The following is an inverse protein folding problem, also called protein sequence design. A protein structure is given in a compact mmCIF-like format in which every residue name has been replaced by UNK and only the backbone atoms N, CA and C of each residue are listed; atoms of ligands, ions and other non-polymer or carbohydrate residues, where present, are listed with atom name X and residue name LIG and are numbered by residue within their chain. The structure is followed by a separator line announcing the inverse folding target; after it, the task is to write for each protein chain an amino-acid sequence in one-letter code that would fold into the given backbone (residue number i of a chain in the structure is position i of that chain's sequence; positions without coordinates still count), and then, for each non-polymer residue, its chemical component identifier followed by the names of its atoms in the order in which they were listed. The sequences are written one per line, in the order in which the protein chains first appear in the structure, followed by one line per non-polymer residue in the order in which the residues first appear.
data_IF_488886154828
#
_entry.id   IF_488886154828
#
_cell.length_a   1.000
_cell.length_b   1.000
_cell.length_c   1.000
_cell.angle_alpha   90.00
_cell.angle_beta   90.00
_cell.angle_gamma   90.00
#
_symmetry.space_group_name_H-M   'P 1'
#
loop_
_entity.id
_entity.type
_entity.pdbx_description
1 polymer ?
#
# COMPACT_ATOMS: atom_id res chain seq x y z
N UNK A 1 15.58 -35.93 -5.01
CA UNK A 1 14.15 -35.94 -4.37
C UNK A 1 13.74 -34.39 -4.84
N UNK A 2 12.12 -34.95 -5.62
CA UNK A 2 11.51 -33.78 -6.21
C UNK A 2 10.81 -33.87 -4.77
N UNK A 3 10.88 -32.62 -4.01
CA UNK A 3 10.17 -32.44 -3.01
C UNK A 3 8.86 -32.40 -3.87
N UNK A 4 7.55 -32.84 -2.97
CA UNK A 4 5.98 -33.20 -2.94
C UNK A 4 5.98 -31.42 -3.06
N UNK A 5 4.74 -30.82 -3.79
CA UNK A 5 4.50 -29.70 -4.57
C UNK A 5 2.93 -29.39 -3.27
N UNK A 6 3.69 -28.00 -3.23
CA UNK A 6 2.41 -27.73 -1.61
C UNK A 6 2.06 -26.58 -2.03
N UNK A 7 0.85 -26.06 -1.45
CA UNK A 7 0.38 -25.35 -1.99
C UNK A 7 -0.21 -23.86 -1.39
N UNK A 8 0.21 -23.31 -1.22
CA UNK A 8 -0.17 -21.59 -0.63
C UNK A 8 -1.07 -20.75 -0.97
N UNK A 9 -1.53 -20.20 -0.13
CA UNK A 9 -3.26 -19.57 -0.22
C UNK A 9 -2.63 -18.41 0.48
N UNK A 10 -2.20 -16.93 0.17
CA UNK A 10 -1.73 -15.75 0.69
C UNK A 10 -3.34 -14.69 0.41
N UNK A 11 -3.59 -14.26 1.52
CA UNK A 11 -4.70 -13.52 1.62
C UNK A 11 -4.41 -12.19 2.30
N UNK A 12 -3.91 -11.02 1.07
CA UNK A 12 -3.35 -9.71 1.16
C UNK A 12 -4.70 -8.84 1.67
N UNK A 13 -4.65 -7.93 2.95
CA UNK A 13 -5.44 -6.96 2.98
C UNK A 13 -4.47 -5.41 3.60
N UNK A 14 -4.94 -3.90 3.29
CA UNK A 14 -4.26 -3.46 3.45
C UNK A 14 -3.49 -2.47 2.31
N UNK A 15 -2.79 -2.12 2.47
CA UNK A 15 -2.03 -0.76 1.86
C UNK A 15 -0.79 -1.95 0.60
N UNK A 16 -0.44 -1.09 -1.04
CA UNK A 16 0.49 -1.49 -1.14
C UNK A 16 1.63 -2.03 -0.66
N UNK A 17 2.14 -1.90 0.14
CA UNK A 17 3.26 -2.36 1.13
C UNK A 17 2.94 -3.89 1.17
N UNK A 18 1.75 -4.08 1.64
CA UNK A 18 1.18 -5.24 2.10
C UNK A 18 1.26 -5.99 0.95
N UNK A 19 0.80 -5.85 -0.12
CA UNK A 19 0.47 -6.33 -1.95
C UNK A 19 1.72 -6.47 -1.80
N UNK A 20 3.45 -6.12 -1.66
CA UNK A 20 4.89 -5.81 -2.51
C UNK A 20 4.99 -7.31 -1.07
N UNK A 21 5.16 -6.66 -0.12
CA UNK A 21 4.98 -7.81 1.15
C UNK A 21 5.00 -9.58 0.89
N UNK A 22 3.82 -9.64 0.62
CA UNK A 22 3.05 -10.65 0.23
C UNK A 22 3.70 -11.67 -1.22
N UNK A 23 4.04 -10.73 -2.01
CA UNK A 23 4.78 -11.04 -3.04
C UNK A 23 6.14 -11.90 -2.84
N UNK A 24 6.53 -11.07 -2.39
CA UNK A 24 8.25 -11.38 -1.40
C UNK A 24 8.32 -12.34 -0.66
N UNK A 25 7.00 -12.81 0.38
CA UNK A 25 7.02 -13.95 0.93
C UNK A 25 6.38 -15.28 -0.08
N UNK A 26 5.69 -15.06 -1.02
CA UNK A 26 6.05 -15.97 -2.49
C UNK A 26 6.93 -16.18 -2.96
N UNK A 27 7.96 -15.29 -3.00
CA UNK A 27 9.20 -15.33 -3.79
C UNK A 27 9.97 -16.52 -2.80
N UNK A 28 10.09 -15.99 -1.60
CA UNK A 28 10.61 -16.73 -0.62
C UNK A 28 10.21 -18.28 -0.10
N UNK A 29 9.04 -18.69 -0.64
CA UNK A 29 8.60 -19.88 -0.27
C UNK A 29 8.62 -20.62 -1.97
N UNK A 30 8.66 -20.27 -2.70
CA UNK A 30 8.84 -21.02 -3.76
C UNK A 30 9.60 -21.87 -4.14
N UNK A 31 11.24 -21.34 -3.77
CA UNK A 31 12.48 -22.32 -3.68
C UNK A 31 11.93 -23.71 -2.35
N UNK A 32 11.17 -23.64 -1.62
CA UNK A 32 10.27 -24.85 -0.94
C UNK A 32 9.16 -25.45 -1.00
N UNK A 33 9.01 -25.63 -2.64
CA UNK A 33 8.06 -25.90 -3.26
C UNK A 33 6.58 -25.57 -3.27
N UNK A 34 6.57 -24.06 -2.82
CA UNK A 34 5.24 -23.65 -2.27
C UNK A 34 4.64 -23.11 -3.88
N UNK A 35 3.46 -23.32 -3.79
CA UNK A 35 2.80 -22.89 -5.46
C UNK A 35 1.39 -22.36 -4.86
N UNK A 36 1.35 -20.85 -5.37
CA UNK A 36 -0.09 -20.50 -5.05
C UNK A 36 -1.18 -21.03 -5.47
N UNK A 37 -2.62 -20.52 -5.08
CA UNK A 37 -3.59 -21.57 -5.31
C UNK A 37 -4.59 -20.30 -4.89
N UNK A 38 -5.46 -20.25 -5.88
CA UNK A 38 -6.50 -19.03 -5.69
C UNK A 38 -7.67 -19.29 -4.85
N UNK A 39 -7.73 -20.83 -3.76
CA UNK A 39 -8.64 -20.93 -3.17
C UNK A 39 -7.98 -21.58 -2.08
N UNK A 40 -8.84 -21.17 -0.61
CA UNK A 40 -8.12 -21.60 0.61
C UNK A 40 -8.13 -23.42 0.61
N UNK A 41 -8.82 -23.82 0.27
CA UNK A 41 -9.43 -25.08 0.74
C UNK A 41 -8.59 -26.09 0.16
N UNK A 42 -7.89 -25.81 -0.58
CA UNK A 42 -6.93 -26.34 -1.66
C UNK A 42 -5.08 -26.08 -0.80
N UNK A 43 -5.33 -25.21 0.29
CA UNK A 43 -4.26 -24.54 0.65
C UNK A 43 -3.26 -25.43 1.86
N UNK A 44 -2.03 -26.11 1.66
CA UNK A 44 -1.26 -26.37 2.45
C UNK A 44 -0.81 -25.63 3.91
N UNK A 45 -0.76 -24.22 3.27
CA UNK A 45 -0.38 -23.09 4.00
C UNK A 45 -1.31 -21.80 3.72
N UNK A 46 -1.50 -21.12 4.70
CA UNK A 46 -2.59 -19.95 4.71
C UNK A 46 -1.77 -19.19 4.80
N UNK A 47 -1.71 -17.70 4.57
CA UNK A 47 -0.59 -16.75 5.02
C UNK A 47 -1.84 -15.01 4.34
N UNK A 48 -2.22 -15.24 6.22
CA UNK A 48 -2.86 -13.60 6.32
C UNK A 48 -2.37 -12.47 6.24
N UNK A 49 -1.77 -11.69 5.46
CA UNK A 49 -1.07 -10.31 5.27
C UNK A 49 -1.96 -8.94 5.59
N UNK A 50 -2.17 -8.56 6.80
CA UNK A 50 -2.95 -7.55 7.13
C UNK A 50 -2.22 -6.01 7.27
N UNK A 51 -2.89 -5.25 7.72
CA UNK A 51 -3.03 -3.78 7.48
C UNK A 51 -3.28 -3.02 9.13
N UNK A 52 -2.43 -2.72 9.88
CA UNK A 52 -3.40 -1.80 11.12
C UNK A 52 -4.00 -0.68 10.84
N UNK A 53 -3.92 0.16 9.72
CA UNK A 53 -4.00 1.15 9.92
C UNK A 53 -5.70 1.85 9.53
N UNK A 54 -6.69 0.74 9.10
CA UNK A 54 -8.10 0.28 8.92
C UNK A 54 -8.80 0.03 9.88
N UNK A 55 -9.87 0.83 10.25
CA UNK A 55 -11.13 0.58 11.19
C UNK A 55 -11.34 -0.95 11.44
N UNK A 56 -11.53 -1.87 12.14
CA UNK A 56 -11.83 -3.19 12.31
C UNK A 56 -10.58 -4.06 11.34
N UNK A 57 -9.83 -3.52 11.75
CA UNK A 57 -8.86 -4.34 10.43
C UNK A 57 -8.37 -5.96 11.41
N UNK A 58 -8.36 -5.40 12.97
CA UNK A 58 -7.92 -6.91 13.82
C UNK A 58 -9.05 -7.94 13.84
N UNK A 59 -10.36 -7.19 14.31
CA UNK A 59 -11.92 -8.18 14.11
C UNK A 59 -12.31 -8.83 12.54
N UNK A 60 -11.56 -8.10 11.39
CA UNK A 60 -11.49 -9.05 10.28
C UNK A 60 -10.53 -10.22 10.15
N UNK A 61 -9.32 -9.74 11.07
CA UNK A 61 -8.38 -11.00 10.75
C UNK A 61 -8.98 -11.81 11.94
N UNK A 62 -9.46 -12.08 12.83
CA UNK A 62 -9.79 -12.74 13.63
C UNK A 62 -11.25 -13.51 12.92
N UNK A 63 -12.08 -13.22 12.14
CA UNK A 63 -13.41 -13.43 11.39
C UNK A 63 -12.56 -14.42 10.23
N UNK A 64 -11.39 -13.82 9.22
CA UNK A 64 -11.04 -14.84 8.08
C UNK A 64 -10.71 -16.15 9.58
N UNK A 65 -9.33 -15.81 10.46
CA UNK A 65 -8.99 -16.66 11.63
C UNK A 65 -10.07 -18.20 11.59
N UNK A 66 -11.29 -17.55 12.06
CA UNK A 66 -12.23 -18.53 12.89
C UNK A 66 -12.67 -19.57 11.12
N UNK A 67 -12.82 -18.69 9.68
CA UNK A 67 -12.78 -19.69 8.56
C UNK A 67 -11.71 -20.61 7.85
N UNK A 68 -10.86 -20.09 8.49
CA UNK A 68 -9.33 -20.95 8.31
C UNK A 68 -9.72 -22.02 9.28
N UNK A 69 -9.72 -21.55 10.46
CA UNK A 69 -9.71 -22.61 11.44
C UNK A 69 -10.58 -23.76 10.92
N UNK A 70 -11.93 -23.82 10.33
CA UNK A 70 -12.97 -24.57 10.33
C UNK A 70 -12.32 -25.73 8.91
N UNK A 71 -11.29 -24.80 8.27
CA UNK A 71 -10.45 -25.47 7.01
C UNK A 71 -9.55 -26.71 7.42
N UNK A 72 -8.54 -26.21 8.92
CA UNK A 72 -7.97 -26.82 8.95
C UNK A 72 -8.15 -28.07 9.17
N UNK A 73 -9.30 -27.60 10.54
CA UNK A 73 -9.88 -29.26 11.49
C UNK A 73 -10.68 -29.90 10.06
N UNK A 74 -10.99 -29.59 8.76
CA UNK A 74 -11.31 -30.51 8.25
C UNK A 74 -9.94 -30.92 7.42
N UNK A 75 -9.79 -30.40 6.92
CA UNK A 75 -7.96 -31.26 6.36
C UNK A 75 -6.96 -32.16 7.72
N UNK A 76 -7.53 -31.86 8.89
CA UNK A 76 -6.61 -32.84 9.80
C UNK A 76 -7.34 -33.77 9.73
N UNK A 77 -8.59 -33.92 9.79
CA UNK A 77 -9.49 -34.91 9.20
C UNK A 77 -9.14 -35.68 8.57
N UNK A 78 -8.87 -35.34 7.55
CA UNK A 78 -8.25 -35.96 6.29
C UNK A 78 -6.77 -36.84 6.50
N UNK A 79 -5.99 -36.44 7.40
CA UNK A 79 -4.89 -36.84 7.61
C UNK A 79 -4.03 -35.42 6.98
N UNK A 80 -3.95 -34.82 6.62
CA UNK A 80 -3.40 -33.69 5.77
C UNK A 80 -3.72 -32.54 6.94
N UNK A 81 -2.11 -31.56 6.97
CA UNK A 81 -1.82 -31.04 8.26
C UNK A 81 -1.74 -29.46 7.33
N UNK A 82 -2.37 -28.31 7.95
CA UNK A 82 -2.41 -27.18 7.10
C UNK A 82 -1.27 -26.42 8.40
N UNK A 83 -0.96 -24.98 7.66
CA UNK A 83 0.11 -23.95 8.30
C UNK A 83 -0.96 -22.92 7.99
N UNK A 84 -0.99 -22.25 9.17
CA UNK A 84 -2.22 -21.31 9.12
C UNK A 84 -0.89 -19.90 10.04
N UNK A 85 -0.45 -18.73 9.35
CA UNK A 85 -0.13 -17.69 9.57
C UNK A 85 -0.49 -16.39 9.43
N UNK A 86 -0.16 -15.46 10.63
CA UNK A 86 -0.74 -13.78 10.21
C UNK A 86 0.38 -13.35 10.08
N UNK A 87 0.92 -12.38 9.50
CA UNK A 87 1.55 -11.15 8.98
C UNK A 87 1.32 -9.77 8.71
N UNK A 88 2.23 -9.12 9.04
CA UNK A 88 2.07 -7.93 8.60
C UNK A 88 1.81 -6.66 10.06
N UNK A 89 1.34 -5.48 9.45
CA UNK A 89 1.27 -4.64 10.30
C UNK A 89 0.56 -4.91 11.78
N UNK A 90 -0.59 -5.73 11.71
CA UNK A 90 -1.83 -6.43 12.95
C UNK A 90 -1.18 -7.11 13.50
N UNK A 91 0.17 -8.48 13.06
CA UNK A 91 0.80 -9.19 13.55
C UNK A 91 1.49 -8.24 14.20
N UNK A 92 2.34 -7.62 13.82
CA UNK A 92 3.49 -6.40 14.67
C UNK A 92 2.87 -5.86 15.39
N UNK A 93 1.48 -5.58 15.76
CA UNK A 93 0.68 -4.43 16.95
C UNK A 93 -0.02 -5.55 18.18
N UNK A 94 -0.34 -6.57 17.41
CA UNK A 94 -1.64 -7.76 18.44
C UNK A 94 -0.65 -9.20 18.31
N UNK A 95 0.50 -9.12 18.14
CA UNK A 95 0.74 -10.67 18.00
C UNK A 95 0.43 -11.29 18.95
N UNK A 96 1.17 -11.16 20.56
CA UNK A 96 0.56 -12.15 21.82
C UNK A 96 -1.19 -12.00 21.79
N UNK A 97 -2.07 -11.19 21.79
CA UNK A 97 -3.71 -11.48 21.28
C UNK A 97 -3.72 -12.48 20.43
N UNK A 98 -3.25 -12.09 18.92
CA UNK A 98 -3.46 -13.70 18.18
C UNK A 98 -3.10 -15.00 18.77
N UNK A 99 -1.78 -14.90 19.30
CA UNK A 99 -1.87 -15.90 19.49
C UNK A 99 -2.30 -16.56 21.07
N UNK A 100 -2.85 -15.98 21.87
CA UNK A 100 -4.06 -15.94 22.96
C UNK A 100 -5.09 -16.57 22.72
N UNK A 101 -5.65 -15.87 21.35
CA UNK A 101 -7.22 -15.86 20.62
C UNK A 101 -7.31 -16.82 20.17
N UNK A 102 -6.04 -17.18 19.30
CA UNK A 102 -6.16 -18.11 18.40
C UNK A 102 -4.99 -19.28 18.27
N UNK A 103 -5.22 -19.92 19.15
CA UNK A 103 -3.70 -21.00 19.59
C UNK A 103 -3.59 -21.95 18.40
N UNK A 104 -4.55 -22.15 17.62
CA UNK A 104 -4.40 -22.99 16.09
C UNK A 104 -3.69 -22.09 15.35
N UNK A 105 -3.53 -20.80 15.05
CA UNK A 105 -2.43 -20.17 14.61
C UNK A 105 -0.94 -20.81 14.62
N UNK A 106 -0.14 -20.99 13.73
CA UNK A 106 0.97 -21.91 13.83
C UNK A 106 2.24 -20.54 13.51
N UNK A 107 1.84 -19.69 13.19
CA UNK A 107 3.39 -18.23 13.47
C UNK A 107 2.55 -17.10 13.01
N UNK A 108 2.77 -16.04 14.15
CA UNK A 108 2.45 -14.68 13.65
C UNK A 108 3.98 -13.67 13.66
N UNK A 109 3.92 -12.91 12.44
CA UNK A 109 5.21 -12.30 12.21
C UNK A 109 5.08 -10.78 11.78
N UNK A 110 5.64 -9.93 12.27
CA UNK A 110 5.87 -8.94 11.51
C UNK A 110 6.48 -8.69 10.20
N UNK A 111 6.41 -7.64 9.73
CA UNK A 111 6.60 -6.90 8.26
C UNK A 111 8.38 -7.03 8.44
N UNK A 112 8.81 -6.92 9.19
CA UNK A 112 10.27 -6.69 9.42
C UNK A 112 11.11 -8.50 9.41
N UNK A 113 10.30 -9.28 9.65
CA UNK A 113 10.82 -10.56 10.42
C UNK A 113 10.05 -11.54 9.16
N UNK A 114 9.51 -10.87 8.29
CA UNK A 114 9.19 -12.08 6.76
C UNK A 114 10.35 -12.78 5.92
N UNK A 115 11.38 -12.27 5.88
CA UNK A 115 12.41 -13.15 5.33
C UNK A 115 12.71 -14.08 6.16
N UNK A 116 13.08 -14.43 7.41
CA UNK A 116 13.06 -15.93 7.96
C UNK A 116 11.81 -16.63 8.12
N UNK A 117 10.65 -16.21 7.48
CA UNK A 117 10.03 -17.19 6.71
C UNK A 117 10.07 -19.02 6.73
N UNK A 118 11.42 -19.19 6.00
CA UNK A 118 11.76 -20.52 5.70
C UNK A 118 12.20 -21.45 7.20
N UNK A 119 12.71 -20.67 7.97
CA UNK A 119 13.39 -21.15 9.52
C UNK A 119 11.93 -21.18 10.29
N UNK A 120 11.26 -20.10 10.16
CA UNK A 120 9.64 -20.82 10.96
C UNK A 120 8.82 -21.65 10.31
N UNK A 121 9.15 -21.90 9.13
CA UNK A 121 8.12 -22.94 8.55
C UNK A 121 9.14 -24.29 8.75
N UNK A 122 10.69 -24.31 8.99
CA UNK A 122 10.73 -25.74 9.16
C UNK A 122 10.74 -25.70 10.34
N UNK A 123 10.45 -25.02 11.94
CA UNK A 123 10.37 -25.00 12.46
C UNK A 123 8.68 -25.46 13.10
N UNK A 124 7.63 -25.00 12.62
CA UNK A 124 6.37 -25.25 12.30
C UNK A 124 5.99 -26.60 12.02
N UNK A 125 6.63 -26.94 11.52
CA UNK A 125 6.52 -28.77 10.87
C UNK A 125 7.42 -29.50 11.73
N UNK A 126 8.15 -29.66 12.38
CA UNK A 126 9.06 -29.93 13.68
C UNK A 126 7.67 -30.06 14.93
N UNK A 127 7.37 -29.20 15.17
CA UNK A 127 6.47 -29.13 16.14
C UNK A 127 4.74 -30.08 16.03
N UNK A 128 4.60 -29.78 14.62
CA UNK A 128 3.41 -30.63 14.08
C UNK A 128 3.88 -32.40 14.55
N UNK A 129 5.32 -32.86 13.95
CA UNK A 129 5.70 -33.95 13.42
C UNK A 129 5.65 -34.29 14.99
N UNK A 130 6.26 -33.96 16.02
CA UNK A 130 6.56 -34.28 17.98
C UNK A 130 5.27 -34.10 18.48
N UNK A 131 3.79 -34.28 18.17
CA UNK A 131 2.63 -34.16 18.60
C UNK A 131 2.40 -33.30 19.82
N UNK A 132 3.51 -32.77 20.12
CA UNK A 132 3.56 -31.33 20.54
C UNK A 132 2.78 -30.81 21.23
N UNK A 133 1.22 -31.70 21.97
CA UNK A 133 0.10 -30.59 22.01
C UNK A 133 0.01 -28.97 21.89
N UNK A 134 -1.15 -28.34 21.95
CA UNK A 134 -1.30 -27.09 21.15
C UNK A 134 -0.56 -26.16 22.09
N UNK A 135 1.07 -25.88 21.39
CA UNK A 135 1.96 -25.58 21.99
C UNK A 135 2.00 -24.01 21.56
N UNK A 136 2.74 -22.74 22.02
CA UNK A 136 2.54 -21.51 21.45
C UNK A 136 3.04 -21.62 20.26
N UNK A 137 2.34 -21.43 19.22
CA UNK A 137 3.21 -20.89 17.67
C UNK A 137 3.95 -20.34 18.03
N UNK A 138 4.78 -19.63 17.03
CA UNK A 138 6.10 -19.26 16.27
C UNK A 138 5.40 -17.69 16.22
N UNK A 139 6.12 -16.84 17.37
CA UNK A 139 5.87 -15.34 17.44
C UNK A 139 6.70 -14.38 17.15
N UNK A 140 7.20 -14.18 16.02
CA UNK A 140 8.60 -13.11 15.57
C UNK A 140 8.14 -11.87 14.84
N UNK A 141 8.01 -10.72 15.97
CA UNK A 141 7.81 -9.34 15.73
C UNK A 141 8.61 -9.02 16.32
N UNK A 142 10.18 -9.11 15.82
CA UNK A 142 11.35 -8.15 16.31
C UNK A 142 11.38 -7.16 15.31
N UNK A 143 12.01 -6.38 15.71
CA UNK A 143 12.80 -5.52 14.70
C UNK A 143 14.51 -5.45 14.62
N UNK A 144 14.86 -6.80 13.64
CA UNK A 144 16.08 -6.92 13.35
C UNK A 144 17.27 -5.54 12.99
N UNK A 145 18.44 -5.54 13.02
CA UNK A 145 19.29 -4.90 12.48
C UNK A 145 19.77 -4.88 11.43
N UNK A 146 19.76 -5.86 10.83
CA UNK A 146 20.17 -6.72 9.17
C UNK A 146 18.85 -5.95 8.30
N UNK A 147 18.84 -5.57 7.64
CA UNK A 147 17.65 -4.83 6.22
C UNK A 147 17.28 -6.31 5.66
N UNK A 148 15.77 -6.92 6.07
CA UNK A 148 15.06 -8.33 5.26
C UNK A 148 15.74 -7.97 3.79
N UNK A 149 16.09 -6.79 3.06
CA UNK A 149 16.05 -6.70 1.79
C UNK A 149 17.07 -7.81 1.16
N UNK A 150 17.81 -7.84 2.44
CA UNK A 150 19.22 -8.26 1.99
C UNK A 150 19.08 -10.01 1.30
N UNK A 151 18.40 -10.23 2.58
CA UNK A 151 17.74 -11.88 2.21
C UNK A 151 16.57 -12.74 1.59
N UNK A 152 16.34 -11.09 0.69
CA UNK A 152 15.28 -11.68 -0.14
C UNK A 152 15.90 -12.09 -1.43
N UNK A 153 15.02 -13.28 -2.54
CA UNK A 153 15.71 -13.63 -3.27
C UNK A 153 14.95 -13.16 -4.83
N UNK A 154 15.70 -13.43 -5.68
CA UNK A 154 15.69 -12.79 -7.01
C UNK A 154 13.66 -12.36 -7.44
N UNK A 155 13.14 -11.92 -7.94
CA UNK A 155 11.79 -11.79 -8.23
C UNK A 155 10.89 -13.00 -8.74
N UNK A 156 9.85 -13.25 -8.63
CA UNK A 156 9.42 -14.91 -9.12
C UNK A 156 8.44 -13.86 -10.39
N UNK A 157 7.48 -15.24 -10.17
CA UNK A 157 6.97 -14.63 -11.45
C UNK A 157 5.87 -12.90 -11.11
N UNK A 158 5.09 -12.75 -12.05
CA UNK A 158 4.89 -10.92 -12.11
C UNK A 158 3.38 -11.09 -12.57
N UNK A 159 2.27 -10.54 -12.27
CA UNK A 159 1.37 -10.60 -13.03
C UNK A 159 1.21 -9.45 -13.81
N UNK A 160 0.53 -9.25 -14.85
CA UNK A 160 0.57 -7.79 -15.53
C UNK A 160 1.48 -6.96 -16.00
N UNK A 161 1.30 -5.36 -16.17
CA UNK A 161 1.97 -4.70 -16.81
C UNK A 161 2.64 -3.86 -15.51
N UNK A 162 2.17 -3.82 -14.41
CA UNK A 162 2.46 -2.63 -13.08
C UNK A 162 2.90 -3.67 -12.27
N UNK A 163 4.17 -2.96 -11.65
CA UNK A 163 4.62 -3.58 -10.08
C UNK A 163 4.93 -2.75 -9.03
N UNK A 164 4.72 -2.76 -7.74
CA UNK A 164 5.34 -2.13 -6.67
C UNK A 164 6.88 -2.47 -6.34
N UNK A 165 7.62 -1.62 -6.24
CA UNK A 165 8.57 -1.45 -5.81
C UNK A 165 9.16 -0.61 -4.48
N UNK A 166 9.33 -1.36 -3.28
CA UNK A 166 9.55 -0.63 -1.86
C UNK A 166 11.20 -0.06 -1.91
N UNK A 167 10.90 1.03 -1.89
CA UNK A 167 12.88 1.90 -1.63
C UNK A 167 12.94 2.23 -0.49
N UNK A 168 11.55 2.58 0.45
CA UNK A 168 11.78 3.04 2.02
C UNK A 168 10.60 2.04 3.03
N UNK A 169 11.35 1.73 4.54
CA UNK A 169 10.45 1.55 4.96
C UNK A 169 10.42 2.40 6.14
N UNK A 170 9.60 2.26 7.06
CA UNK A 170 9.44 2.81 8.45
C UNK A 170 9.16 4.15 8.51
N UNK A 171 9.08 5.22 9.30
CA UNK A 171 9.17 6.63 9.14
C UNK A 171 9.58 6.92 10.71
N UNK A 172 10.12 8.18 10.31
CA UNK A 172 10.29 8.83 11.57
C UNK A 172 9.84 10.41 12.00
N UNK A 173 8.73 10.21 11.40
CA UNK A 173 7.94 11.84 11.52
C UNK A 173 6.94 11.97 12.86
N UNK A 174 6.82 10.37 13.50
CA UNK A 174 6.18 10.69 14.45
C UNK A 174 4.64 11.50 14.96
N UNK A 175 3.73 11.48 13.79
CA UNK A 175 2.45 12.31 13.77
C UNK A 175 1.88 11.25 15.18
N UNK A 176 1.30 12.16 15.65
CA UNK A 176 0.44 11.62 16.87
C UNK A 176 -0.30 10.81 16.70
N UNK A 177 -1.06 10.06 15.43
CA UNK A 177 -2.10 9.35 15.40
C UNK A 177 -1.71 8.36 15.14
N UNK A 178 -0.42 7.93 14.02
CA UNK A 178 0.21 7.39 13.56
C UNK A 178 0.75 6.27 13.86
N UNK A 179 0.54 4.81 13.84
CA UNK A 179 1.31 3.70 14.30
C UNK A 179 2.28 2.78 13.35
N UNK A 180 2.58 3.76 12.27
CA UNK A 180 3.70 3.23 11.25
C UNK A 180 5.23 3.02 12.20
N UNK A 181 5.50 4.32 12.99
CA UNK A 181 7.29 4.04 13.58
C UNK A 181 6.93 2.74 14.56
N UNK A 182 5.90 2.20 15.02
CA UNK A 182 5.72 1.03 16.52
C UNK A 182 5.36 -0.38 15.20
N UNK A 183 5.45 -0.29 13.89
CA UNK A 183 4.59 -1.77 13.14
C UNK A 183 5.59 -1.84 11.79
N UNK A 184 6.63 -0.73 12.02
CA UNK A 184 7.33 -0.86 10.71
C UNK A 184 8.88 -0.39 11.06
N UNK A 185 8.76 0.25 11.81
CA UNK A 185 9.99 0.74 12.92
C UNK A 185 10.61 2.32 12.30
N UNK A 186 11.56 2.44 12.79
CA UNK A 186 12.38 3.69 12.02
C UNK A 186 12.96 3.46 9.94
N UNK A 187 13.02 5.07 10.17
CA UNK A 187 13.39 4.90 8.88
C UNK A 187 14.28 4.00 8.34
N UNK A 188 14.33 3.49 7.46
CA UNK A 188 15.59 2.87 6.29
C UNK A 188 15.02 2.97 4.86
N UNK A 189 16.43 3.58 4.24
CA UNK A 189 16.08 4.01 2.82
C UNK A 189 17.39 2.94 1.86
N UNK A 190 16.57 1.98 1.10
CA UNK A 190 17.12 0.78 0.46
C UNK A 190 18.28 1.53 -0.69
N UNK A 191 19.86 1.32 -1.05
CA UNK A 191 20.77 1.61 -1.59
C UNK A 191 20.14 1.78 -3.10
N UNK A 192 20.88 2.61 -4.21
CA UNK A 192 20.00 3.08 -5.28
C UNK A 192 20.76 1.76 -6.09
N UNK A 193 21.74 0.89 -6.47
CA UNK A 193 22.18 0.16 -6.43
C UNK A 193 21.16 -1.26 -6.76
N UNK A 194 20.77 -1.67 -5.34
CA UNK A 194 19.18 -2.72 -4.92
C UNK A 194 18.20 -2.22 -5.64
N UNK A 195 17.69 -1.39 -5.66
CA UNK A 195 16.38 -0.67 -6.35
C UNK A 195 16.18 -0.93 -7.53
N UNK A 196 17.94 -0.20 -8.36
CA UNK A 196 17.93 -0.67 -9.86
C UNK A 196 17.82 -2.00 -10.25
N UNK A 197 18.60 -2.77 -9.33
CA UNK A 197 19.26 -4.30 -9.83
C UNK A 197 17.18 -4.75 -9.80
N UNK A 198 16.42 -4.62 -9.14
CA UNK A 198 15.15 -4.90 -8.55
C UNK A 198 14.29 -4.44 -9.72
N UNK A 199 14.22 -3.66 -9.78
CA UNK A 199 13.41 -2.68 -11.19
C UNK A 199 13.86 -3.42 -12.70
N UNK A 200 15.40 -3.60 -12.90
CA UNK A 200 15.46 -4.12 -14.36
C UNK A 200 15.12 -5.58 -14.40
N UNK A 201 14.88 -6.03 -13.37
CA UNK A 201 14.58 -7.64 -12.86
C UNK A 201 12.74 -7.62 -13.45
N UNK A 202 11.92 -6.79 -12.82
CA UNK A 202 10.74 -6.28 -13.42
C UNK A 202 10.80 -6.18 -14.57
N UNK A 203 11.51 -5.47 -15.15
CA UNK A 203 11.05 -4.73 -16.26
C UNK A 203 11.86 -6.13 -17.31
N UNK A 204 12.64 -7.02 -17.18
CA UNK A 204 12.89 -8.13 -18.21
C UNK A 204 11.98 -9.14 -17.78
N UNK A 205 10.47 -8.98 -16.60
CA UNK A 205 9.66 -9.94 -16.90
C UNK A 205 8.35 -9.53 -17.77
N UNK A 206 8.49 -8.21 -17.88
CA UNK A 206 7.58 -7.24 -19.08
C UNK A 206 6.81 -6.30 -18.35
N UNK A 207 7.37 -6.33 -16.98
CA UNK A 207 6.30 -4.50 -16.71
C UNK A 207 6.89 -3.58 -17.30
N UNK A 208 5.65 -2.36 -17.33
CA UNK A 208 5.92 -1.11 -18.14
C UNK A 208 5.45 0.00 -17.12
N UNK A 209 4.72 -0.33 -15.99
CA UNK A 209 5.05 0.69 -14.99
C UNK A 209 5.62 0.11 -13.28
N UNK A 210 6.39 0.98 -12.91
CA UNK A 210 6.81 0.70 -11.63
C UNK A 210 6.38 1.90 -10.82
N UNK A 211 5.81 1.75 -9.27
CA UNK A 211 4.91 2.25 -8.37
C UNK A 211 6.06 2.06 -7.50
N UNK A 212 6.94 3.41 -7.01
CA UNK A 212 7.63 3.56 -6.01
C UNK A 212 7.06 3.44 -4.25
N UNK A 213 7.06 2.57 -3.61
CA UNK A 213 6.75 2.62 -2.28
C UNK A 213 7.58 2.91 -1.32
N UNK A 214 6.87 3.78 -0.26
CA UNK A 214 7.19 4.08 1.05
C UNK A 214 6.46 4.76 1.90
N UNK A 215 7.14 4.40 3.43
CA UNK A 215 5.57 4.88 4.54
C UNK A 215 5.86 6.37 4.36
N UNK A 216 7.22 7.42 4.08
CA UNK A 216 7.12 8.36 3.50
C UNK A 216 8.25 8.50 2.85
N UNK A 217 7.99 8.27 1.51
CA UNK A 217 8.41 8.00 0.16
C UNK A 217 9.44 8.90 -0.40
N UNK A 218 8.76 10.17 -0.39
CA UNK A 218 9.95 11.70 -0.52
C UNK A 218 10.74 11.98 -0.05
N UNK A 219 10.98 11.34 1.44
CA UNK A 219 12.04 11.04 2.51
C UNK A 219 13.35 10.47 2.48
N UNK A 220 12.92 9.79 1.50
CA UNK A 220 14.19 8.42 0.84
C UNK A 220 15.50 9.42 0.48
N UNK A 221 16.15 8.55 1.19
CA UNK A 221 17.69 8.89 1.13
C UNK A 221 19.02 7.81 1.38
N UNK A 222 18.56 7.41 0.12
CA UNK A 222 19.58 5.49 -0.58
C UNK A 222 21.03 6.18 -0.38
N UNK A 223 21.84 5.34 -0.56
CA UNK A 223 23.48 5.55 -0.76
C UNK A 223 23.39 5.15 -1.84
N UNK A 224 23.71 5.86 -3.28
CA UNK A 224 23.95 5.91 -4.57
C UNK A 224 25.82 6.59 -4.92
N UNK A 225 26.04 6.31 -5.72
CA UNK A 225 27.25 6.82 -6.66
C UNK A 225 27.12 8.69 -6.18
N UNK A 226 28.44 9.10 -5.31
CA UNK A 226 28.67 10.56 -4.86
C UNK A 226 27.89 10.78 -3.73
N UNK A 227 28.05 9.58 -2.52
CA UNK A 227 26.62 10.08 -1.50
C UNK A 227 25.16 9.51 -1.67
N UNK A 228 24.57 10.02 -1.10
CA UNK A 228 23.03 10.02 -0.82
C UNK A 228 22.12 10.56 -1.79
N UNK A 229 21.31 9.92 -2.15
CA UNK A 229 20.13 10.47 -3.19
C UNK A 229 18.98 10.50 -2.92
N UNK A 230 18.98 11.66 -2.86
CA UNK A 230 16.84 12.17 -2.89
C UNK A 230 16.47 10.91 -3.70
N UNK A 231 14.36 11.37 -3.81
CA UNK A 231 13.57 11.01 -4.37
C UNK A 231 13.86 11.23 -6.30
N UNK A 232 13.63 12.78 -6.31
CA UNK A 232 13.55 13.17 -7.29
C UNK A 232 15.21 12.83 -8.10
N UNK A 233 16.44 12.77 -7.81
CA UNK A 233 17.48 11.98 -8.47
C UNK A 233 17.67 10.79 -8.32
N UNK A 234 16.27 9.70 -7.92
CA UNK A 234 16.36 8.44 -8.20
C UNK A 234 15.61 8.20 -9.49
N UNK A 235 14.27 9.06 -9.52
CA UNK A 235 13.46 9.30 -10.36
C UNK A 235 13.97 9.42 -12.10
N UNK A 236 15.05 10.61 -11.70
CA UNK A 236 15.87 10.83 -13.30
C UNK A 236 16.74 9.19 -13.98
N UNK A 237 17.30 8.82 -12.61
CA UNK A 237 18.16 7.26 -12.83
C UNK A 237 16.78 6.65 -13.44
N UNK A 238 16.61 6.14 -12.87
CA UNK A 238 15.03 5.28 -12.82
C UNK A 238 14.43 5.32 -14.54
N UNK A 239 14.69 6.86 -15.13
CA UNK A 239 13.85 7.28 -16.07
C UNK A 239 14.77 6.76 -17.24
N UNK A 240 15.99 6.09 -17.22
CA UNK A 240 17.00 5.99 -18.16
C UNK A 240 16.75 4.11 -17.70
N UNK A 241 16.07 3.76 -17.28
CA UNK A 241 16.18 1.89 -17.51
C UNK A 241 15.30 1.83 -18.69
N UNK A 242 15.92 0.81 -19.61
CA UNK A 242 14.94 0.16 -21.17
C UNK A 242 13.83 -0.49 -20.62
N UNK A 243 12.42 -0.11 -21.56
CA UNK A 243 11.57 -0.69 -21.23
C UNK A 243 10.36 -0.50 -20.00
N UNK A 244 10.87 0.85 -19.26
CA UNK A 244 10.34 1.65 -18.52
C UNK A 244 9.16 2.96 -19.35
N UNK A 245 8.16 2.75 -18.82
CA UNK A 245 7.09 3.04 -19.84
C UNK A 245 6.20 4.30 -18.72
N UNK A 246 6.11 4.08 -17.18
CA UNK A 246 5.98 4.78 -16.48
C UNK A 246 6.35 4.71 -15.26
N UNK A 247 6.45 5.68 -14.18
CA UNK A 247 7.34 6.02 -13.07
C UNK A 247 5.83 6.62 -12.18
N UNK A 248 6.17 5.90 -11.01
CA UNK A 248 5.04 6.57 -10.04
C UNK A 248 5.99 6.32 -8.56
N UNK A 249 5.34 7.10 -7.84
CA UNK A 249 5.64 7.23 -6.39
C UNK A 249 4.17 7.36 -5.33
N UNK A 250 4.55 6.75 -4.35
CA UNK A 250 3.13 7.06 -3.46
C UNK A 250 3.22 7.07 -1.95
N UNK A 251 2.30 7.75 -0.78
CA UNK A 251 2.94 8.18 0.31
C UNK A 251 4.19 8.64 0.88
N UNK A 252 3.45 10.36 0.05
CA UNK A 252 4.59 11.33 0.28
C UNK A 252 4.17 12.54 1.35
N UNK A 253 5.14 13.16 2.09
CA UNK A 253 4.90 13.95 3.51
C UNK A 253 5.15 15.07 2.80
N UNK A 254 4.29 16.23 3.18
CA UNK A 254 4.51 17.68 2.61
C UNK A 254 5.66 18.39 3.09
N UNK A 255 6.35 18.07 4.40
CA UNK A 255 7.63 18.67 4.68
C UNK A 255 8.96 17.91 3.71
N UNK A 256 8.67 16.75 2.76
CA UNK A 256 10.13 16.71 2.43
C UNK A 256 9.84 16.64 0.80
N UNK A 257 9.12 17.20 0.49
CA UNK A 257 8.79 17.59 -0.96
C UNK A 257 10.38 18.74 -0.99
N UNK A 258 10.90 18.27 -2.44
CA UNK A 258 11.89 19.47 -2.23
C UNK A 258 12.14 19.84 -4.16
N UNK A 259 12.63 20.87 -4.72
CA UNK A 259 12.68 21.24 -5.43
C UNK A 259 13.11 20.28 -6.74
N UNK A 260 14.23 19.31 -6.23
CA UNK A 260 14.50 17.81 -7.48
C UNK A 260 13.51 17.01 -7.58
N UNK A 261 12.44 17.10 -7.18
CA UNK A 261 11.22 16.30 -7.03
C UNK A 261 10.07 16.71 -7.94
N UNK A 262 10.17 18.06 -7.56
CA UNK A 262 8.65 19.09 -8.53
C UNK A 262 10.00 19.16 -9.99
N UNK A 263 11.14 19.93 -9.96
CA UNK A 263 11.63 19.27 -11.27
C UNK A 263 11.34 18.14 -12.07
N UNK A 264 11.37 16.76 -11.56
CA UNK A 264 11.45 15.49 -12.08
C UNK A 264 9.98 15.47 -13.10
N UNK A 265 9.21 15.58 -12.06
CA UNK A 265 7.63 15.84 -12.27
C UNK A 265 7.94 17.05 -14.04
N UNK A 266 8.46 18.20 -13.94
CA UNK A 266 8.75 18.80 -15.53
C UNK A 266 9.53 18.29 -16.37
N UNK A 267 10.29 17.52 -16.06
CA UNK A 267 11.09 17.05 -16.97
C UNK A 267 11.36 15.83 -17.96
N UNK A 268 10.37 14.98 -16.78
CA UNK A 268 10.55 13.28 -16.80
C UNK A 268 9.47 12.96 -17.39
N UNK A 269 9.33 12.99 -18.53
CA UNK A 269 7.55 12.37 -19.62
C UNK A 269 6.68 11.14 -18.53
N UNK A 270 7.82 10.24 -18.20
CA UNK A 270 7.21 8.45 -17.67
C UNK A 270 6.91 8.68 -16.78
N UNK A 271 7.58 10.25 -15.81
CA UNK A 271 6.83 10.31 -14.39
C UNK A 271 5.31 10.76 -14.08
N UNK A 272 4.00 9.92 -14.04
CA UNK A 272 3.28 10.15 -14.42
C UNK A 272 2.89 11.18 -13.61
N UNK A 273 1.68 12.16 -14.23
CA UNK A 273 1.86 13.52 -13.74
C UNK A 273 0.32 13.00 -12.39
N UNK A 274 0.85 13.14 -10.98
CA UNK A 274 -0.42 12.14 -10.07
C UNK A 274 0.72 12.47 -8.66
N UNK A 275 0.30 12.89 -7.77
CA UNK A 275 1.02 12.87 -6.83
C UNK A 275 -0.21 12.90 -5.93
N UNK A 276 0.30 12.00 -4.88
CA UNK A 276 -0.40 11.82 -3.51
C UNK A 276 0.14 12.18 -1.95
N UNK A 277 -0.38 13.37 -1.39
CA UNK A 277 -0.04 14.28 -0.86
C UNK A 277 -0.86 14.07 0.49
N UNK A 278 -0.74 13.43 1.38
CA UNK A 278 -1.42 13.48 2.65
C UNK A 278 -1.24 14.54 3.45
N UNK A 279 -2.20 15.23 3.54
CA UNK A 279 -2.12 16.94 4.56
C UNK A 279 -2.55 16.83 5.82
N UNK A 280 -3.62 15.12 6.00
CA UNK A 280 -4.34 15.03 6.96
C UNK A 280 -5.44 16.23 7.31
N UNK A 281 -5.30 17.71 7.47
CA UNK A 281 -6.19 18.51 7.81
C UNK A 281 -5.93 20.20 7.67
N UNK A 282 -6.99 20.77 7.29
CA UNK A 282 -6.39 21.72 6.47
C UNK A 282 -6.28 22.95 7.55
N UNK A 283 -6.67 23.01 8.77
CA UNK A 283 -6.44 23.44 9.95
C UNK A 283 -4.90 23.67 10.76
N UNK A 284 -4.27 24.48 10.48
CA UNK A 284 -2.74 24.60 11.38
C UNK A 284 -2.84 24.00 13.01
N UNK A 285 -3.96 24.79 13.69
CA UNK A 285 -4.04 24.22 14.60
C UNK A 285 -4.21 22.21 14.85
N UNK A 286 -4.98 22.02 14.12
CA UNK A 286 -4.53 20.41 13.85
C UNK A 286 -3.65 19.92 13.59
N UNK A 287 -2.99 20.43 12.29
CA UNK A 287 -1.51 20.07 11.91
C UNK A 287 -1.07 20.22 13.07
N UNK A 288 -0.52 21.21 13.69
CA UNK A 288 0.46 21.20 14.86
C UNK A 288 0.00 20.37 16.04
N UNK A 289 -0.98 20.41 16.37
CA UNK A 289 -1.53 18.74 17.38
C UNK A 289 -1.37 17.36 16.51
N UNK A 290 -1.47 17.05 14.96
CA UNK A 290 -1.28 15.91 14.28
C UNK A 290 0.20 15.97 14.80
N UNK A 291 1.23 17.17 15.19
CA UNK A 291 2.65 16.72 14.78
C UNK A 291 2.98 16.84 13.31
N UNK A 292 2.28 17.28 12.30
CA UNK A 292 2.90 17.55 10.82
C UNK A 292 4.19 17.94 10.43
N UNK A 293 4.08 19.38 11.04
CA UNK A 293 5.64 20.42 11.11
C UNK A 293 5.22 21.24 9.75
N UNK A 294 4.26 20.84 9.68
CA UNK A 294 3.78 22.21 8.11
C UNK A 294 2.51 22.81 8.41
N UNK A 295 2.38 24.12 7.50
CA UNK A 295 1.24 24.40 7.72
C UNK A 295 -0.06 24.57 6.69
N UNK A 296 -1.05 24.50 6.74
CA UNK A 296 -1.91 24.63 5.30
C UNK A 296 -1.13 25.68 4.12
N UNK A 297 -1.10 26.94 4.58
CA UNK A 297 0.11 27.44 3.52
C UNK A 297 1.44 26.93 2.72
N UNK A 298 2.20 26.55 3.76
CA UNK A 298 2.86 25.77 3.06
C UNK A 298 2.60 24.75 2.02
N UNK A 299 1.30 23.95 2.45
CA UNK A 299 0.93 22.82 1.74
C UNK A 299 0.29 23.12 0.15
N UNK A 300 -0.89 24.48 0.41
CA UNK A 300 -0.64 25.34 -0.93
C UNK A 300 0.32 25.66 -1.55
N UNK A 301 1.34 26.20 -1.28
CA UNK A 301 2.46 26.25 -1.89
C UNK A 301 2.89 25.05 -2.56
N UNK A 302 3.38 24.48 -1.76
CA UNK A 302 3.86 23.26 -2.77
C UNK A 302 2.92 22.74 -3.93
N UNK A 303 1.55 22.94 -3.30
CA UNK A 303 0.85 22.47 -4.65
C UNK A 303 0.76 23.13 -5.55
N UNK A 304 0.96 24.99 -5.82
CA UNK A 304 1.14 26.05 -6.84
C UNK A 304 2.49 25.60 -7.61
N UNK A 305 3.16 25.39 -6.85
CA UNK A 305 4.67 24.48 -7.67
C UNK A 305 4.89 23.59 -7.96
N UNK A 306 4.46 22.30 -8.23
CA UNK A 306 3.67 21.27 -8.42
C UNK A 306 3.30 21.79 -10.05
N UNK A 307 1.97 22.82 -9.53
CA UNK A 307 1.22 22.94 -11.07
C UNK A 307 2.05 23.95 -11.73
N UNK A 308 2.74 24.60 -11.60
CA UNK A 308 3.60 25.33 -12.33
C UNK A 308 4.81 24.40 -13.43
N UNK A 309 5.49 23.87 -12.43
CA UNK A 309 6.11 22.68 -13.03
C UNK A 309 5.95 21.79 -14.15
N UNK A 310 3.87 21.35 -13.69
CA UNK A 310 3.24 20.29 -14.27
C UNK A 310 1.95 20.54 -14.08
N UNK A 311 1.54 21.67 -15.55
CA UNK A 311 -0.15 22.33 -15.41
C UNK A 311 -0.91 20.88 -14.93
N UNK A 312 -0.86 20.05 -15.78
CA UNK A 312 -2.13 18.65 -15.67
C UNK A 312 -1.77 17.72 -14.45
N UNK A 313 -0.81 18.21 -13.77
CA UNK A 313 -0.56 17.34 -12.12
C UNK A 313 -1.82 16.69 -11.75
N UNK A 314 -2.49 15.80 -11.45
CA UNK A 314 -3.66 15.78 -10.44
C UNK A 314 -3.01 15.03 -8.72
N UNK A 315 -3.56 16.12 -8.08
CA UNK A 315 -3.38 15.54 -6.54
C UNK A 315 -4.34 14.48 -5.64
N UNK A 316 -3.90 13.92 -4.75
CA UNK A 316 -4.76 12.78 -4.09
C UNK A 316 -4.03 13.15 -2.23
N UNK A 317 -4.92 12.99 -1.28
CA UNK A 317 -4.79 13.20 -0.37
C UNK A 317 -5.41 12.56 0.78
N UNK A 318 -4.78 12.19 1.89
CA UNK A 318 -5.48 11.67 2.90
C UNK A 318 -6.09 12.68 4.18
N UNK A 319 -7.22 12.42 4.77
CA UNK A 319 -8.10 13.28 5.45
C UNK A 319 -8.42 12.22 7.06
N UNK A 320 -8.29 13.29 8.02
CA UNK A 320 -8.94 12.84 9.36
C UNK A 320 -9.90 13.47 9.76
N UNK A 321 -11.01 13.32 10.16
CA UNK A 321 -11.72 14.33 10.55
C UNK A 321 -12.27 13.81 11.81
N UNK A 322 -12.65 14.58 12.96
CA UNK A 322 -12.75 14.23 14.63
C UNK A 322 -11.66 14.05 15.18
N UNK A 323 -10.12 14.87 14.97
CA UNK A 323 -9.40 14.36 15.70
C UNK A 323 -9.62 14.80 17.03
N UNK A 324 -8.91 14.34 17.69
CA UNK A 324 -9.04 14.86 19.57
C UNK A 324 -9.01 16.51 19.51
N UNK A 325 -9.81 17.40 20.13
CA UNK A 325 -9.64 18.79 19.75
C UNK A 325 -10.14 19.46 18.76
N UNK A 326 -10.48 18.78 17.36
CA UNK A 326 -10.87 19.52 16.59
C UNK A 326 -12.22 20.27 16.85
N UNK A 327 -12.23 21.45 16.15
CA UNK A 327 -13.26 22.51 16.64
C UNK A 327 -14.05 22.70 14.89
N UNK A 328 -15.22 22.87 14.86
CA UNK A 328 -16.16 23.84 13.80
C UNK A 328 -15.20 24.21 13.21
N UNK A 329 -14.28 25.23 13.65
CA UNK A 329 -13.69 26.21 12.64
C UNK A 329 -12.41 25.53 12.07
N UNK A 330 -11.71 24.47 12.89
CA UNK A 330 -11.00 23.60 12.04
C UNK A 330 -11.13 22.61 10.73
N UNK A 331 -12.68 22.38 11.30
CA UNK A 331 -12.96 21.40 9.67
C UNK A 331 -13.78 22.48 8.88
N UNK A 332 -13.99 23.17 9.07
CA UNK A 332 -14.37 24.41 7.60
C UNK A 332 -13.16 24.81 7.53
N UNK A 333 -11.61 24.72 7.83
CA UNK A 333 -10.34 25.19 7.27
C UNK A 333 -9.95 24.21 6.24
N UNK A 334 -10.78 22.32 7.24
CA UNK A 334 -10.50 21.50 6.21
C UNK A 334 -10.90 21.33 5.01
N UNK A 335 -12.55 21.88 5.10
CA UNK A 335 -13.07 22.44 4.19
C UNK A 335 -12.89 23.18 2.66
N UNK A 336 -12.39 23.74 3.49
CA UNK A 336 -12.10 25.24 2.67
C UNK A 336 -10.28 24.65 1.67
N UNK A 337 -9.92 24.17 2.74
CA UNK A 337 -8.35 23.59 1.85
C UNK A 337 -8.74 22.67 0.60
N UNK A 338 -10.03 21.94 0.77
CA UNK A 338 -10.52 20.69 -0.12
C UNK A 338 -11.12 21.40 -1.65
N UNK A 339 -11.77 22.47 -1.25
CA UNK A 339 -12.01 23.69 -2.27
C UNK A 339 -11.01 24.04 -2.80
N UNK A 340 -10.24 24.67 -2.14
CA UNK A 340 -9.03 25.86 -2.81
C UNK A 340 -7.89 24.59 -3.98
N UNK A 341 -7.72 23.49 -3.46
CA UNK A 341 -7.20 22.55 -3.88
C UNK A 341 -7.17 21.29 -5.06
N UNK A 342 -8.67 21.03 -5.11
CA UNK A 342 -9.06 20.77 -5.89
C UNK A 342 -8.64 19.12 -6.13
N UNK A 343 -9.30 18.16 -5.49
CA UNK A 343 -8.85 16.67 -5.67
C UNK A 343 -9.36 15.63 -6.24
N UNK A 344 -8.51 15.19 -7.78
CA UNK A 344 -8.84 13.86 -8.07
C UNK A 344 -9.34 12.71 -7.72
N UNK A 345 -8.55 12.47 -6.26
CA UNK A 345 -8.85 11.00 -5.75
C UNK A 345 -8.43 11.98 -4.52
N UNK A 346 -9.43 11.18 -2.99
CA UNK A 346 -9.33 11.44 -1.81
C UNK A 346 -9.56 10.11 -0.80
N UNK A 347 -9.12 9.41 0.17
CA UNK A 347 -9.52 8.90 1.34
C UNK A 347 -9.62 9.87 2.37
N UNK A 348 -10.56 10.07 3.41
CA UNK A 348 -10.72 10.39 4.20
C UNK A 348 -11.63 9.37 5.28
N UNK A 349 -10.86 9.59 6.80
CA UNK A 349 -11.68 8.68 7.67
C UNK A 349 -11.93 9.80 9.26
N UNK A 350 -13.13 8.97 9.90
CA UNK A 350 -12.42 9.53 11.22
C UNK A 350 -11.58 9.34 12.46
N UNK A 351 -11.39 10.14 12.99
CA UNK A 351 -10.40 9.57 14.00
C UNK A 351 -10.83 8.90 14.23
N UNK A 352 -9.47 7.48 14.93
CA UNK A 352 -9.87 6.08 15.78
C UNK A 352 -8.75 6.79 16.30
N UNK A 353 -8.91 6.12 18.13
CA UNK A 353 -7.81 6.23 18.31
C UNK A 353 -6.84 4.85 18.78
N UNK A 354 -5.68 4.87 18.47
CA UNK A 354 -4.54 3.48 18.37
C UNK A 354 -4.17 3.72 19.74
N UNK A 355 -4.07 2.48 20.09
CA UNK A 355 -2.89 1.87 21.17
C UNK A 355 -1.72 2.42 21.31
N UNK A 356 -1.31 2.92 22.49
CA UNK A 356 0.34 3.46 22.35
C UNK A 356 0.57 4.89 21.48
N UNK A 357 -0.45 5.27 20.82
CA UNK A 357 -0.31 6.86 20.06
C UNK A 357 -0.62 8.12 20.90
N UNK A 358 0.25 9.16 21.30
CA UNK A 358 -0.04 10.11 21.75
C UNK A 358 -1.21 10.99 21.76
N UNK A 359 -2.18 10.69 20.68
CA UNK A 359 -3.73 10.68 20.00
C UNK A 359 -4.49 10.38 20.69
N UNK A 360 -4.23 8.83 21.24
CA UNK A 360 -5.20 8.29 21.74
C UNK A 360 -5.23 8.41 23.29
N UNK A 361 -4.52 9.33 23.95
CA UNK A 361 -4.16 9.48 25.50
C UNK A 361 -4.71 11.18 25.67
N UNK A 362 -5.54 11.63 24.59
CA UNK A 362 -6.13 13.08 24.92
C UNK A 362 -7.67 12.86 25.39
N UNK A 363 -7.95 14.32 26.07
CA UNK A 363 -8.78 13.58 26.90
C UNK A 363 -9.86 14.77 25.88
N UNK A 364 -9.87 15.53 25.16
CA UNK A 364 -10.80 16.32 24.14
C UNK A 364 -11.15 15.21 22.96
N UNK A 365 -11.73 14.10 22.97
CA UNK A 365 -12.30 13.33 21.78
C UNK A 365 -13.60 14.04 21.15
N UNK A 366 -13.64 13.87 20.03
CA UNK A 366 -14.71 14.20 19.76
C UNK A 366 -15.74 13.21 19.56
N UNK A 367 -17.20 13.71 19.73
CA UNK A 367 -18.00 12.82 19.82
C UNK A 367 -18.49 12.02 18.60
N UNK A 368 -18.56 10.49 18.22
CA UNK A 368 -18.87 10.17 17.26
C UNK A 368 -19.64 11.07 16.11
N UNK A 369 -20.92 11.06 16.56
CA UNK A 369 -21.97 11.84 15.87
C UNK A 369 -21.64 13.11 15.10
N UNK A 370 -20.43 14.10 15.73
CA UNK A 370 -19.72 14.99 15.11
C UNK A 370 -19.20 14.34 13.94
N UNK A 371 -18.17 13.26 14.20
CA UNK A 371 -17.11 12.67 13.49
C UNK A 371 -17.81 11.94 12.22
N UNK A 372 -19.33 11.59 12.40
CA UNK A 372 -19.93 11.20 11.19
C UNK A 372 -20.52 12.29 10.38
N UNK A 373 -21.23 13.20 11.09
CA UNK A 373 -21.44 14.33 10.59
C UNK A 373 -20.23 15.17 9.90
N UNK A 374 -18.73 15.18 9.93
CA UNK A 374 -18.10 15.85 9.13
C UNK A 374 -17.84 15.04 8.04
N UNK A 375 -17.75 13.59 8.47
CA UNK A 375 -17.21 12.72 7.26
C UNK A 375 -18.12 12.75 6.00
N UNK A 376 -19.06 13.06 6.37
CA UNK A 376 -20.39 13.01 4.70
C UNK A 376 -20.57 14.04 4.66
N UNK A 377 -20.17 15.36 5.14
CA UNK A 377 -19.96 16.89 4.81
C UNK A 377 -18.28 16.30 3.45
N UNK A 378 -17.28 16.30 3.95
CA UNK A 378 -15.93 15.92 3.85
C UNK A 378 -16.51 15.11 2.31
N UNK A 379 -17.04 13.80 2.69
CA UNK A 379 -17.16 12.80 1.45
C UNK A 379 -18.08 13.72 0.26
N UNK A 380 -18.97 14.19 1.09
CA UNK A 380 -19.80 14.39 -0.42
C UNK A 380 -18.64 16.00 -1.29
N UNK A 381 -18.31 16.79 -0.48
CA UNK A 381 -17.44 17.48 -1.56
C UNK A 381 -16.54 16.47 -2.00
N UNK A 382 -15.86 16.24 -1.54
CA UNK A 382 -14.39 14.73 -2.51
C UNK A 382 -15.07 14.29 -3.58
N UNK A 383 -16.47 13.36 -3.50
CA UNK A 383 -16.94 13.04 -4.28
C UNK A 383 -17.29 13.88 -5.54
N UNK A 384 -18.12 15.44 -5.40
CA UNK A 384 -18.12 15.74 -6.33
C UNK A 384 -17.22 16.66 -7.06
N UNK A 385 -15.75 16.90 -6.53
CA UNK A 385 -14.43 17.10 -7.00
C UNK A 385 -14.03 16.00 -8.06
N UNK A 386 -14.15 14.66 -7.37
CA UNK A 386 -13.95 13.02 -7.92
C UNK A 386 -14.45 13.45 -9.61
N UNK A 387 -15.60 13.42 -9.19
CA UNK A 387 -16.43 13.20 -10.59
C UNK A 387 -16.35 14.21 -11.73
N UNK A 388 -16.11 15.39 -10.99
CA UNK A 388 -15.88 16.81 -11.69
C UNK A 388 -14.68 16.14 -12.55
N UNK A 389 -13.49 15.91 -11.75
CA UNK A 389 -12.25 15.14 -12.69
C UNK A 389 -12.49 14.43 -13.12
N UNK A 390 -13.40 13.06 -13.28
CA UNK A 390 -13.39 12.18 -13.93
C UNK A 390 -14.14 12.52 -15.70
N UNK A 391 -14.96 13.30 -15.18
CA UNK A 391 -16.08 14.00 -16.19
C UNK A 391 -15.23 14.60 -17.34
N UNK A 392 -14.12 15.56 -17.00
CA UNK A 392 -13.21 16.28 -18.45
C UNK A 392 -12.54 15.29 -19.03
N UNK A 393 -12.35 14.02 -18.52
CA UNK A 393 -11.92 13.13 -19.43
C UNK A 393 -12.71 12.43 -21.01
N UNK A 394 -13.78 12.65 -20.82
CA UNK A 394 -15.14 12.37 -21.67
C UNK A 394 -14.55 12.70 -23.09
N UNK A 395 -14.86 12.23 -24.24
CA UNK A 395 -14.47 12.69 -25.23
C UNK A 395 -12.63 12.40 -25.93
N UNK A 396 -12.30 12.77 -24.73
CA UNK A 396 -10.78 12.39 -25.24
C UNK A 396 -9.91 10.78 -25.04
N UNK A 397 -8.88 10.52 -26.19
CA UNK A 397 -8.38 9.72 -26.14
C UNK A 397 -7.03 9.62 -25.11
N UNK A 398 -6.75 8.40 -24.41
CA UNK A 398 -5.86 8.67 -23.43
C UNK A 398 -5.11 7.17 -23.47
N UNK A 399 -4.08 6.91 -23.13
CA UNK A 399 -3.07 5.88 -23.19
C UNK A 399 -3.53 5.29 -21.97
N UNK A 400 -4.33 3.55 -21.98
CA UNK A 400 -4.24 3.07 -20.77
C UNK A 400 -3.33 1.51 -20.65
N UNK A 401 -3.17 1.58 -19.20
CA UNK A 401 -2.50 0.29 -19.10
C UNK A 401 -3.31 -0.75 -18.62
N UNK A 402 -3.16 -1.93 -19.59
CA UNK A 402 -4.46 -2.63 -18.93
C UNK A 402 -3.97 -3.68 -18.00
N UNK A 403 -4.48 -3.64 -17.04
CA UNK A 403 -4.16 -4.59 -15.69
C UNK A 403 -4.46 -5.33 -15.26
N UNK A 404 -6.08 -6.06 -15.68
CA UNK A 404 -6.85 -7.25 -15.64
C UNK A 404 -7.72 -7.75 -16.31
N UNK A 405 -8.36 -8.59 -16.34
CA UNK A 405 -9.93 -8.54 -16.81
C UNK A 405 -11.12 -8.02 -15.70
N UNK A 406 -12.18 -7.70 -16.37
CA UNK A 406 -13.22 -7.47 -15.36
C UNK A 406 -13.74 -8.94 -14.77
N UNK A 407 -14.55 -8.89 -13.29
CA UNK A 407 -15.17 -10.25 -12.25
C UNK A 407 -16.53 -9.94 -13.13
N UNK A 408 -17.17 -9.64 -13.86
CA UNK A 408 -18.83 -9.62 -13.92
C UNK A 408 -19.36 -9.44 -15.38
N UNK A 409 -17.84 -8.78 -15.80
CA UNK A 409 -17.95 -8.59 -17.67
C UNK A 409 -16.65 -9.59 -18.41
N UNK A 410 -17.04 -9.24 -19.77
CA UNK A 410 -16.17 -9.80 -20.16
C UNK A 410 -15.50 -8.45 -20.92
N UNK A 411 -14.92 -7.74 -19.97
CA UNK A 411 -13.93 -6.79 -20.57
C UNK A 411 -12.75 -6.64 -19.87
N UNK A 412 -12.29 -5.80 -20.32
CA UNK A 412 -10.83 -4.87 -19.66
C UNK A 412 -10.70 -4.09 -19.09
N UNK A 413 -9.91 -3.78 -18.03
CA UNK A 413 -10.04 -3.23 -16.95
C UNK A 413 -8.60 -2.68 -16.74
N UNK A 414 -8.01 -1.08 -17.07
CA UNK A 414 -6.75 -0.89 -16.95
C UNK A 414 -6.91 0.94 -16.11
N UNK A 415 -5.69 1.34 -16.08
CA UNK A 415 -5.29 2.59 -15.56
C UNK A 415 -5.24 3.53 -16.72
N UNK A 416 -5.62 4.78 -16.21
CA UNK A 416 -4.96 6.20 -16.77
C UNK A 416 -3.81 6.47 -16.14
N UNK A 417 -2.89 7.45 -16.78
CA UNK A 417 -2.07 8.37 -16.05
C UNK A 417 -2.25 8.83 -15.08
N UNK A 418 -3.37 9.47 -14.04
CA UNK A 418 -3.87 9.61 -13.00
C UNK A 418 -4.55 8.16 -12.04
N UNK A 419 -4.62 7.57 -12.25
CA UNK A 419 -4.83 6.10 -11.83
C UNK A 419 -6.53 5.45 -11.90
N UNK A 420 -7.15 6.46 -12.63
CA UNK A 420 -8.66 6.27 -12.79
C UNK A 420 -8.65 4.83 -13.75
N UNK A 421 -9.66 4.18 -13.14
CA UNK A 421 -10.11 2.46 -13.87
C UNK A 421 -10.80 3.06 -15.36
N UNK A 422 -10.60 2.31 -16.19
CA UNK A 422 -10.76 2.63 -17.32
C UNK A 422 -11.78 1.20 -17.77
N UNK A 423 -12.89 0.58 -18.01
CA UNK A 423 -13.79 -0.44 -18.49
C UNK A 423 -14.14 -0.19 -19.90
N UNK A 424 -13.36 -1.16 -20.91
CA UNK A 424 -13.45 -1.29 -22.01
C UNK A 424 -13.39 -2.93 -22.80
N UNK A 425 -13.86 -3.08 -24.02
CA UNK A 425 -14.15 -4.56 -24.44
C UNK A 425 -12.78 -4.61 -25.40
N UNK A 426 -11.89 -5.52 -25.32
CA UNK A 426 -10.93 -5.97 -25.66
C UNK A 426 -10.45 -7.29 -25.63
N UNK A 427 -9.03 -7.74 -26.41
CA UNK A 427 -8.61 -9.08 -26.48
C UNK A 427 -7.68 -9.37 -25.03
N UNK A 428 -7.99 -10.31 -24.18
CA UNK A 428 -7.51 -10.67 -22.89
C UNK A 428 -5.64 -10.70 -23.53
N UNK A 429 -5.16 -10.98 -24.86
CA UNK A 429 -3.98 -10.64 -25.48
C UNK A 429 -2.84 -9.04 -25.11
N UNK A 430 -4.34 -8.29 -25.08
CA UNK A 430 -3.84 -6.61 -24.28
C UNK A 430 -3.43 -6.59 -22.94
N UNK A 431 -3.24 -7.78 -21.78
CA UNK A 431 -3.02 -7.91 -20.87
C UNK A 431 -1.54 -7.03 -20.87
N UNK A 432 -1.23 -6.24 -19.79
CA UNK A 432 -0.05 -5.59 -19.44
C UNK A 432 0.46 -4.95 -20.48
N UNK A 433 -0.21 -4.13 -21.40
CA UNK A 433 -0.16 -3.25 -22.67
C UNK A 433 -0.78 -2.04 -22.28
N UNK A 434 -0.02 -1.02 -22.83
CA UNK A 434 -0.34 0.50 -22.95
C UNK A 434 -1.20 0.65 -24.55
N UNK A 435 -2.76 0.67 -24.24
CA UNK A 435 -3.47 1.15 -25.27
C UNK A 435 -4.19 2.23 -25.80
N UNK A 436 -4.30 2.85 -26.52
CA UNK A 436 -5.46 3.85 -26.64
C UNK A 436 -6.67 3.37 -26.65
N UNK A 437 -7.49 4.57 -25.53
CA UNK A 437 -8.52 4.01 -25.45
C UNK A 437 -9.87 5.64 -25.27
N UNK A 438 -10.90 5.57 -26.48
CA UNK A 438 -11.40 6.81 -26.40
C UNK A 438 -12.12 6.65 -25.08
N UNK A 439 -12.43 7.52 -24.19
CA UNK A 439 -13.35 7.47 -23.37
C UNK A 439 -14.76 8.03 -23.67
N UNK A 440 -15.88 7.30 -23.38
CA UNK A 440 -17.03 7.09 -23.88
C UNK A 440 -18.12 7.84 -22.86
N UNK A 441 -17.38 7.23 -21.19
CA UNK A 441 -18.33 8.30 -20.37
C UNK A 441 -17.30 8.09 -18.97
N UNK A 442 -18.08 8.67 -18.20
CA UNK A 442 -17.61 8.46 -16.79
C UNK A 442 -18.44 8.30 -15.67
N UNK A 443 -18.09 7.61 -14.86
CA UNK A 443 -18.62 7.46 -12.93
C UNK A 443 -17.86 7.93 -12.36
N UNK A 444 -18.70 7.82 -10.60
CA UNK A 444 -17.49 8.23 -9.66
C UNK A 444 -16.00 7.35 -9.54
N UNK A 445 -16.26 6.05 -10.03
CA UNK A 445 -15.19 5.44 -9.42
C UNK A 445 -14.76 4.34 -10.54
N UNK A 446 -15.09 4.86 -12.20
CA UNK A 446 -14.44 3.66 -12.87
C UNK A 446 -14.73 5.21 -14.37
N UNK A 447 -13.94 5.08 -15.34
CA UNK A 447 -14.22 5.61 -16.61
C UNK A 447 -15.04 4.38 -17.36
N UNK A 448 -15.83 4.60 -18.65
CA UNK A 448 -15.74 3.72 -19.56
C UNK A 448 -15.28 4.25 -21.35
N UNK A 449 -14.88 3.14 -22.01
CA UNK A 449 -14.14 3.85 -23.12
C UNK A 449 -14.14 2.46 -24.18
N UNK A 450 -13.51 3.11 -25.54
CA UNK A 450 -13.67 2.30 -26.45
C UNK A 450 -12.06 1.94 -26.98
N UNK A 451 -11.84 0.99 -27.38
CA UNK A 451 -10.56 0.48 -27.81
C UNK A 451 -10.21 1.57 -29.16
N UNK A 452 -9.12 1.81 -29.65
CA UNK A 452 -8.61 2.75 -30.91
C UNK A 452 -7.98 1.91 -31.68
#
# INVERSE_FOLDING_TARGET
MTSAKKSLFVKTYGCQMNVYDSGRMVDLLSPLGYQTVEVPDEADMVIINTCHIREKATEKVFSELGRFKKHKDRRNAEGKDTIIAVAGCVAQAEGDEIMNRAPYVNMVFGPQTYHRLPEMIAQAHRSIDQKEGPGRGILDVDFPVEPKFDFLPAIGEVDGGSAFLTIQEGCDKFCHFCCVPYTRGAEFSRPVKDILNEAEQLLAKGVKEITLLGQNVNAYHGEGQGGEWGLGRLLYRMAELPGLERLRYTTSHPRDVDAELIAAHRDIPMVMPYVHLPVQSGSDHMLKSMNRKHTSEHYRDIIRQFREACPDVAFSSDFIVGYPGESEKDFEDTMQLVRDVFYSMCFSFKYIPRHGTPAAALDCQVPDEVKTERLDRLQALLKEQQLTFNQQYVGKRMPILIERTARKRDCLVGKTAYLQSVNFDGDARLMGQIVNVDITSAGLYSLEGKLV
#
